data_IF_759799796754
#
_entry.id   IF_759799796754
#
_cell.length_a   1.000
_cell.length_b   1.000
_cell.length_c   1.000
_cell.angle_alpha   90.00
_cell.angle_beta   90.00
_cell.angle_gamma   90.00
#
_symmetry.space_group_name_H-M   'P 1'
#
loop_
_entity.id
_entity.type
_entity.pdbx_description
1 polymer ?
#
# COMPACT_ATOMS: atom_id res chain seq x y z
N UNK A 1 -27.33 13.62 51.16
CA UNK A 1 -27.56 12.53 51.26
C UNK A 1 -29.07 11.64 50.13
N UNK A 2 -28.30 11.07 49.23
CA UNK A 2 -27.62 10.12 49.04
C UNK A 2 -27.93 9.02 47.49
N UNK A 3 -27.08 8.96 46.86
CA UNK A 3 -26.95 7.56 45.72
C UNK A 3 -27.95 8.26 44.78
N UNK A 4 -27.83 8.70 43.52
CA UNK A 4 -28.10 8.53 42.37
C UNK A 4 -27.49 6.58 42.08
N UNK A 5 -27.56 5.69 41.63
CA UNK A 5 -27.04 4.73 41.26
C UNK A 5 -27.19 4.57 39.71
N UNK A 6 -25.54 4.61 38.79
CA UNK A 6 -25.04 4.10 37.83
C UNK A 6 -24.87 2.84 38.15
N UNK A 7 -25.63 1.94 37.16
CA UNK A 7 -25.95 0.44 36.41
C UNK A 7 -24.62 0.99 34.96
N UNK A 8 -23.52 0.81 35.00
CA UNK A 8 -22.88 0.35 33.88
C UNK A 8 -22.44 -0.86 33.67
N UNK A 9 -23.22 -1.36 32.60
CA UNK A 9 -22.50 -2.77 32.38
C UNK A 9 -22.80 -3.13 30.82
N UNK A 10 -21.13 -2.35 30.04
CA UNK A 10 -21.23 -3.43 28.63
C UNK A 10 -22.22 -3.92 27.77
N UNK A 11 -22.32 -3.03 26.85
CA UNK A 11 -22.26 -3.85 25.40
C UNK A 11 -21.32 -3.39 24.85
N UNK A 12 -21.01 -4.60 24.48
CA UNK A 12 -19.76 -5.08 23.39
C UNK A 12 -19.98 -4.92 21.80
N UNK A 13 -19.05 -4.18 20.97
CA UNK A 13 -19.27 -3.95 19.45
C UNK A 13 -19.71 -5.29 18.87
N UNK A 14 -20.74 -5.15 18.50
CA UNK A 14 -21.38 -6.15 17.35
C UNK A 14 -20.94 -5.96 16.31
N UNK A 15 -19.65 -5.98 15.94
CA UNK A 15 -19.08 -5.91 14.55
C UNK A 15 -19.78 -7.01 12.89
N UNK A 16 -20.84 -6.10 12.93
CA UNK A 16 -21.20 -6.65 11.54
C UNK A 16 -20.35 -6.08 10.26
N UNK A 17 -19.04 -6.86 10.42
CA UNK A 17 -18.59 -6.62 9.06
C UNK A 17 -19.64 -6.82 8.02
N UNK A 18 -19.79 -6.27 6.33
CA UNK A 18 -19.79 -7.01 5.73
C UNK A 18 -19.08 -7.97 5.37
N UNK A 19 -18.52 -9.33 5.13
CA UNK A 19 -17.54 -9.89 4.37
C UNK A 19 -18.22 -9.42 2.70
N UNK A 20 -17.29 -8.74 1.84
CA UNK A 20 -17.29 -8.29 0.64
C UNK A 20 -17.27 -10.11 -0.27
N UNK A 21 -18.36 -10.87 0.00
CA UNK A 21 -17.78 -11.96 -0.74
C UNK A 21 -17.17 -11.52 -2.32
N UNK A 22 -15.49 -11.65 -1.67
CA UNK A 22 -14.69 -11.84 -3.24
C UNK A 22 -15.59 -12.93 -3.84
N UNK A 23 -16.15 -13.01 -5.10
CA UNK A 23 -17.07 -13.64 -6.19
C UNK A 23 -15.23 -14.72 -6.65
N UNK A 24 -14.69 -15.34 -5.62
CA UNK A 24 -13.14 -16.12 -6.42
C UNK A 24 -14.04 -16.98 -7.41
N UNK A 25 -13.95 -16.28 -8.95
CA UNK A 25 -14.54 -17.42 -10.07
C UNK A 25 -14.43 -19.11 -10.13
N UNK A 26 -15.27 -19.15 -9.87
CA UNK A 26 -15.33 -20.44 -9.89
C UNK A 26 -15.01 -21.92 -10.97
N UNK A 27 -14.46 -20.64 -11.89
CA UNK A 27 -13.98 -21.00 -13.30
C UNK A 27 -12.24 -21.27 -12.59
N UNK A 28 -11.99 -21.16 -11.67
CA UNK A 28 -10.33 -21.59 -11.46
C UNK A 28 -10.44 -23.18 -10.87
N UNK A 29 -11.59 -23.75 -10.71
CA UNK A 29 -11.96 -24.70 -10.22
C UNK A 29 -12.48 -26.00 -11.37
N UNK A 30 -11.76 -25.68 -12.67
CA UNK A 30 -11.37 -26.98 -13.49
C UNK A 30 -10.11 -27.54 -13.14
N UNK A 31 -10.73 -28.22 -12.66
CA UNK A 31 -10.28 -30.16 -11.75
C UNK A 31 -9.53 -30.99 -13.01
N UNK A 32 -8.74 -29.86 -13.64
CA UNK A 32 -7.97 -30.50 -13.90
C UNK A 32 -7.29 -31.95 -13.58
N UNK A 33 -7.57 -32.92 -14.02
CA UNK A 33 -7.47 -34.16 -12.45
C UNK A 33 -5.90 -33.98 -12.05
N UNK A 34 -5.94 -33.61 -10.77
CA UNK A 34 -4.74 -33.36 -10.23
C UNK A 34 -4.25 -35.20 -9.87
N UNK A 35 -5.04 -36.32 -9.88
CA UNK A 35 -4.63 -37.30 -9.79
C UNK A 35 -3.97 -37.94 -11.39
N UNK A 36 -4.18 -36.76 -12.65
CA UNK A 36 -3.27 -37.47 -13.68
C UNK A 36 -1.77 -36.62 -13.92
N UNK A 37 -1.62 -35.39 -12.93
CA UNK A 37 -0.39 -34.69 -12.76
C UNK A 37 0.31 -35.57 -11.48
N UNK A 38 1.21 -36.07 -12.03
CA UNK A 38 2.25 -36.89 -11.27
C UNK A 38 2.82 -36.21 -9.94
N UNK A 39 3.06 -37.23 -9.28
CA UNK A 39 3.56 -36.21 -7.85
C UNK A 39 4.61 -35.40 -8.24
N UNK A 40 5.59 -35.63 -8.85
CA UNK A 40 6.72 -35.17 -9.02
C UNK A 40 6.25 -33.77 -9.57
N UNK A 41 5.56 -33.76 -10.52
CA UNK A 41 4.51 -32.30 -11.21
C UNK A 41 4.34 -31.83 -10.00
N UNK A 42 3.44 -32.08 -9.38
CA UNK A 42 2.96 -31.42 -8.22
C UNK A 42 3.30 -31.09 -7.72
N UNK A 43 4.53 -31.49 -6.93
CA UNK A 43 5.15 -31.38 -5.59
C UNK A 43 6.38 -30.02 -6.64
N UNK A 44 6.57 -30.05 -7.92
CA UNK A 44 7.35 -28.90 -7.93
C UNK A 44 6.34 -27.99 -8.36
N UNK A 45 5.72 -27.80 -8.95
CA UNK A 45 4.42 -26.87 -8.99
C UNK A 45 4.44 -26.28 -8.12
N UNK A 46 3.97 -27.21 -6.54
CA UNK A 46 3.74 -26.32 -5.02
C UNK A 46 4.93 -25.39 -4.56
N UNK A 47 5.97 -26.12 -5.21
CA UNK A 47 7.37 -25.59 -4.40
C UNK A 47 7.41 -24.20 -5.29
N UNK A 48 6.96 -24.18 -6.40
CA UNK A 48 7.05 -22.98 -7.49
C UNK A 48 6.29 -22.20 -7.07
N UNK A 49 4.89 -22.65 -7.27
CA UNK A 49 3.71 -21.51 -6.98
C UNK A 49 3.62 -20.67 -6.20
N UNK A 50 3.88 -21.46 -4.46
CA UNK A 50 3.40 -20.90 -3.63
C UNK A 50 3.90 -19.78 -2.99
N UNK A 51 5.32 -19.13 -3.94
CA UNK A 51 6.04 -18.36 -3.52
C UNK A 51 5.87 -17.27 -4.42
N UNK A 52 5.75 -17.28 -5.78
CA UNK A 52 5.38 -17.04 -7.15
C UNK A 52 4.27 -15.74 -6.94
N UNK A 53 2.96 -15.82 -6.21
CA UNK A 53 2.00 -15.65 -5.97
C UNK A 53 2.08 -14.27 -5.48
N UNK A 54 2.77 -13.83 -4.23
CA UNK A 54 2.93 -12.88 -3.24
C UNK A 54 4.11 -12.21 -4.18
N UNK A 55 5.48 -12.74 -4.55
CA UNK A 55 6.58 -11.73 -5.70
C UNK A 55 5.92 -10.96 -6.68
N UNK A 56 4.89 -12.21 -7.16
CA UNK A 56 4.44 -11.75 -8.78
C UNK A 56 3.23 -10.53 -8.20
N UNK A 57 2.49 -10.49 -7.36
CA UNK A 57 1.82 -9.36 -6.81
C UNK A 57 2.22 -8.33 -6.91
N UNK A 58 3.38 -8.35 -5.43
CA UNK A 58 4.37 -7.31 -5.24
C UNK A 58 4.86 -6.46 -6.67
N UNK A 59 5.47 -7.44 -7.86
CA UNK A 59 5.87 -7.01 -8.84
C UNK A 59 5.36 -6.12 -9.57
N UNK A 60 3.91 -6.60 -9.73
CA UNK A 60 2.75 -6.25 -10.46
C UNK A 60 2.36 -4.51 -9.29
N UNK A 61 2.34 -4.35 -8.24
CA UNK A 61 2.17 -3.53 -8.03
C UNK A 61 3.07 -2.25 -8.16
N UNK A 62 4.88 -2.93 -7.43
CA UNK A 62 6.06 -2.15 -8.66
C UNK A 62 5.70 -1.37 -9.75
N UNK A 63 5.47 -2.13 -10.56
CA UNK A 63 6.16 -1.76 -11.49
C UNK A 63 4.93 -0.87 -12.19
N UNK A 64 3.73 -1.18 -11.68
CA UNK A 64 2.05 -0.69 -12.54
C UNK A 64 1.41 0.12 -11.40
N UNK A 65 1.21 -0.61 -10.12
CA UNK A 65 0.25 0.06 -9.32
C UNK A 65 0.72 1.58 -8.74
N UNK A 66 2.02 1.38 -8.53
CA UNK A 66 2.43 2.79 -7.83
C UNK A 66 2.07 4.00 -8.59
N UNK A 67 2.74 4.21 -9.91
CA UNK A 67 2.25 5.12 -11.03
C UNK A 67 0.93 5.46 -10.98
N UNK A 68 -0.11 4.27 -11.29
CA UNK A 68 -1.78 4.56 -11.10
C UNK A 68 -2.00 4.64 -9.65
N UNK A 69 -1.36 4.68 -8.95
CA UNK A 69 -1.49 5.62 -7.23
C UNK A 69 -1.56 6.82 -7.39
N UNK A 70 -0.53 7.22 -7.70
CA UNK A 70 0.46 8.72 -8.07
C UNK A 70 -0.47 9.56 -9.10
N UNK A 71 -0.70 8.96 -9.95
CA UNK A 71 -1.36 9.49 -11.10
C UNK A 71 -2.69 10.08 -10.81
N UNK A 72 -3.56 9.01 -9.97
CA UNK A 72 -5.13 9.13 -9.43
C UNK A 72 -5.04 10.53 -8.47
N UNK A 73 -4.11 11.17 -7.82
CA UNK A 73 -4.47 12.58 -7.26
C UNK A 73 -4.17 13.75 -8.11
N UNK A 74 -3.86 13.33 -9.42
CA UNK A 74 -4.16 14.28 -10.35
C UNK A 74 -3.36 15.90 -10.79
N UNK A 75 -4.02 16.67 -10.67
CA UNK A 75 -2.96 18.12 -10.60
C UNK A 75 -3.75 18.81 -9.04
N UNK A 76 -3.14 19.09 -8.70
CA UNK A 76 -3.46 19.91 -7.38
C UNK A 76 -3.04 21.79 -7.67
N UNK A 77 -4.08 22.56 -7.64
CA UNK A 77 -4.50 24.05 -7.16
C UNK A 77 -4.16 24.35 -6.37
N UNK A 78 -3.21 25.13 -5.88
CA UNK A 78 -3.44 25.91 -4.48
C UNK A 78 -3.66 26.91 -5.15
N UNK A 79 -4.78 27.35 -4.73
CA UNK A 79 -5.21 29.60 -4.71
C UNK A 79 -4.58 30.27 -2.89
N UNK A 80 -4.22 31.16 -3.25
CA UNK A 80 -3.35 31.86 -2.34
C UNK A 80 -4.82 32.67 -1.72
N UNK A 81 -4.37 31.96 -0.14
CA UNK A 81 -5.64 32.73 0.49
C UNK A 81 -5.93 33.96 0.66
N UNK A 82 -6.88 34.36 0.96
CA UNK A 82 -7.14 36.50 0.64
C UNK A 82 -6.70 37.10 1.50
N UNK A 83 -5.53 36.98 2.05
CA UNK A 83 -4.90 38.17 2.92
C UNK A 83 -4.51 39.03 2.58
N UNK A 84 -5.58 40.37 2.47
CA UNK A 84 -5.05 41.59 1.95
C UNK A 84 -3.90 42.25 2.40
N UNK A 85 -3.55 41.90 4.01
CA UNK A 85 -2.12 42.33 4.12
C UNK A 85 -0.76 42.21 3.59
N UNK A 86 -0.71 41.30 2.87
CA UNK A 86 0.07 41.03 1.77
C UNK A 86 0.31 41.70 0.56
N UNK A 87 -0.76 41.99 0.02
CA UNK A 87 -1.27 42.64 -1.73
C UNK A 87 -0.18 43.60 -1.77
N UNK A 88 0.89 43.49 -1.63
CA UNK A 88 1.91 44.21 -2.75
C UNK A 88 2.51 44.24 -4.20
N UNK A 89 1.79 44.58 -4.82
CA UNK A 89 1.75 45.35 -6.50
C UNK A 89 1.85 43.71 -7.40
N UNK A 90 0.67 43.49 -7.66
CA UNK A 90 0.47 42.89 -8.74
C UNK A 90 -0.29 40.92 -8.64
N UNK A 91 -0.85 40.29 -9.36
CA UNK A 91 -1.56 39.36 -9.72
C UNK A 91 -1.39 38.17 -8.27
N UNK A 92 -2.47 37.77 -8.03
CA UNK A 92 -2.43 36.69 -7.18
C UNK A 92 -1.78 34.92 -7.84
N UNK A 93 -0.49 34.63 -7.25
CA UNK A 93 0.26 33.94 -7.95
C UNK A 93 -0.51 32.31 -7.10
N UNK A 94 -1.52 32.05 -8.46
CA UNK A 94 -1.39 30.58 -8.50
C UNK A 94 -0.57 29.46 -8.76
N UNK A 95 -0.30 28.51 -8.27
CA UNK A 95 0.35 27.21 -8.40
C UNK A 95 -0.16 26.11 -8.78
N UNK A 96 0.56 25.13 -10.01
CA UNK A 96 -0.57 24.01 -9.76
C UNK A 96 0.80 22.47 -9.38
N UNK A 97 0.57 22.24 -8.84
CA UNK A 97 1.32 20.89 -8.70
C UNK A 97 0.64 19.72 -9.22
N UNK A 98 1.58 19.07 -10.11
CA UNK A 98 1.38 17.94 -10.76
C UNK A 98 3.05 16.46 -10.27
N UNK A 99 1.78 15.68 -9.71
CA UNK A 99 3.05 14.56 -9.64
C UNK A 99 3.58 14.01 -10.94
N UNK A 100 4.81 13.31 -11.23
CA UNK A 100 4.80 12.69 -12.42
C UNK A 100 5.42 11.29 -12.45
N UNK A 101 6.23 11.02 -13.66
CA UNK A 101 6.65 9.65 -13.43
C UNK A 101 7.55 9.21 -12.29
N UNK A 102 7.77 7.93 -11.67
CA UNK A 102 8.29 8.01 -10.66
C UNK A 102 9.25 6.81 -10.86
N UNK A 103 10.29 6.73 -10.15
CA UNK A 103 11.58 5.92 -10.20
C UNK A 103 11.59 5.16 -8.83
N UNK A 104 11.97 3.95 -8.93
CA UNK A 104 12.50 3.06 -7.34
C UNK A 104 13.84 2.30 -7.50
N UNK A 105 14.43 3.15 -6.69
CA UNK A 105 15.48 2.68 -6.38
C UNK A 105 16.46 1.38 -5.92
N UNK A 106 17.26 1.05 -5.83
CA UNK A 106 17.29 -0.52 -4.66
C UNK A 106 17.50 0.01 -3.22
N UNK A 107 17.23 -1.02 -2.38
CA UNK A 107 17.20 -0.32 -0.95
C UNK A 107 18.45 -0.37 -0.53
N UNK A 108 18.55 0.99 -0.19
CA UNK A 108 19.81 1.77 0.34
C UNK A 108 19.23 2.25 1.78
N UNK A 109 20.31 2.40 2.77
CA UNK A 109 19.79 3.29 4.16
C UNK A 109 20.93 4.32 4.64
N UNK A 110 20.91 5.26 5.15
CA UNK A 110 21.62 6.17 5.83
C UNK A 110 21.70 6.23 7.02
N UNK A 111 23.25 5.77 6.99
CA UNK A 111 23.67 5.50 8.58
C UNK A 111 24.02 6.65 9.53
N UNK A 112 23.53 7.78 9.77
CA UNK A 112 23.54 8.89 10.48
C UNK A 112 25.09 9.53 10.54
N UNK A 113 24.99 10.02 12.09
CA UNK A 113 26.23 11.60 11.54
C UNK A 113 27.37 11.19 11.36
N UNK A 114 27.99 10.50 10.82
CA UNK A 114 29.53 9.96 10.32
C UNK A 114 29.24 9.09 9.36
N UNK A 115 28.64 9.91 8.70
CA UNK A 115 28.61 8.93 6.89
C UNK A 115 27.53 9.32 6.26
N UNK A 116 27.63 10.43 5.59
CA UNK A 116 26.74 11.27 4.87
C UNK A 116 26.67 10.24 3.49
N UNK A 117 27.51 9.28 3.32
CA UNK A 117 27.21 8.03 2.31
C UNK A 117 26.18 7.36 2.60
N UNK A 118 25.17 7.06 1.15
CA UNK A 118 24.30 5.95 1.38
C UNK A 118 24.71 4.91 1.08
N UNK A 119 24.44 3.46 2.20
CA UNK A 119 25.02 2.40 2.27
C UNK A 119 23.94 1.53 1.97
N UNK A 120 24.15 0.17 0.99
CA UNK A 120 23.11 -0.47 0.41
C UNK A 120 22.62 -1.29 1.24
N UNK A 121 21.39 -1.19 1.37
CA UNK A 121 20.72 -2.27 2.05
C UNK A 121 20.35 -3.70 2.04
N UNK A 122 20.99 -4.09 2.95
CA UNK A 122 20.86 -6.09 2.73
C UNK A 122 19.66 -6.44 3.74
N UNK A 123 18.64 -7.36 3.47
CA UNK A 123 17.81 -7.85 4.41
C UNK A 123 18.06 -8.17 5.69
N UNK A 124 19.48 -9.20 5.97
CA UNK A 124 19.90 -9.01 7.48
C UNK A 124 20.38 -7.61 8.49
N UNK A 125 20.32 -6.48 7.45
CA UNK A 125 20.65 -5.47 8.13
C UNK A 125 19.58 -4.70 8.73
N UNK A 126 18.37 -5.15 8.03
CA UNK A 126 16.83 -4.48 8.31
C UNK A 126 16.42 -5.13 9.70
N UNK A 127 16.73 -6.97 9.69
CA UNK A 127 16.01 -7.72 10.72
C UNK A 127 16.83 -7.70 12.44
N UNK A 128 18.17 -7.49 12.33
CA UNK A 128 18.87 -7.26 13.40
C UNK A 128 19.06 -5.66 13.83
#
# INVERSE_FOLDING_TARGET
>A
MGASSDFMEKVGPSSKGEVDDMDMDEDLMDTTNLNELGNETLQSFCKKAASFHQINSYNTFINRGLQRVLDSFGEVALEPGNDTSKQKDGEWRRVSVRLRKVTLDRPSFWGGTSSDAEQNMFPRHARL
#
